data_IF_952834071632
#
_entry.id   IF_952834071632
#
_cell.length_a   1.000
_cell.length_b   1.000
_cell.length_c   1.000
_cell.angle_alpha   90.00
_cell.angle_beta   90.00
_cell.angle_gamma   90.00
#
_symmetry.space_group_name_H-M   'P 1'
#
loop_
_entity.id
_entity.type
_entity.pdbx_description
1 polymer ?
#
# COMPACT_ATOMS: atom_id res chain seq x y z
N UNK A 1 1.48 -6.30 20.23
CA UNK A 1 1.58 -7.85 19.58
C UNK A 1 1.64 -7.19 17.81
N UNK A 2 2.55 -7.74 17.28
CA UNK A 2 2.53 -7.15 15.41
C UNK A 2 1.89 -8.04 15.19
N UNK A 3 0.10 -7.89 14.72
CA UNK A 3 -0.63 -9.13 13.99
C UNK A 3 -0.13 -8.94 12.78
N UNK A 4 0.61 -9.82 12.09
CA UNK A 4 1.01 -10.57 10.24
C UNK A 4 -0.33 -10.56 10.16
N UNK A 5 0.00 -10.53 8.82
CA UNK A 5 -1.07 -10.37 7.68
C UNK A 5 -1.54 -11.89 7.45
N UNK A 6 -2.18 -12.92 8.30
CA UNK A 6 -2.48 -13.80 7.27
C UNK A 6 -3.08 -14.38 6.30
N UNK A 7 -2.32 -14.33 5.14
CA UNK A 7 -2.30 -14.42 3.81
C UNK A 7 -3.81 -15.82 3.77
N UNK A 8 -3.07 -16.69 4.53
CA UNK A 8 -4.13 -17.91 3.75
C UNK A 8 -5.82 -17.84 4.34
N UNK A 9 -5.93 -16.40 4.62
CA UNK A 9 -7.32 -16.33 5.35
C UNK A 9 -7.98 -15.85 3.83
N UNK A 10 -7.24 -15.12 3.14
CA UNK A 10 -7.91 -14.33 1.79
C UNK A 10 -8.22 -15.69 0.61
N UNK A 11 -8.96 -15.57 -0.11
CA UNK A 11 -9.08 -16.32 -1.31
C UNK A 11 -8.41 -16.22 -2.46
N UNK A 12 -8.01 -17.47 -2.61
CA UNK A 12 -7.15 -17.75 -4.22
C UNK A 12 -7.18 -16.51 -5.40
N UNK A 13 -8.68 -16.31 -5.68
CA UNK A 13 -8.56 -15.57 -7.24
C UNK A 13 -8.79 -14.23 -6.49
N UNK A 14 -8.69 -13.85 -4.63
CA UNK A 14 -8.44 -12.21 -4.95
C UNK A 14 -6.52 -12.41 -4.91
N UNK A 15 -6.27 -13.68 -4.18
CA UNK A 15 -4.49 -12.88 -4.02
C UNK A 15 -4.09 -13.37 -5.68
N UNK A 16 -4.64 -14.16 -6.57
CA UNK A 16 -3.89 -14.10 -8.02
C UNK A 16 -4.06 -12.78 -8.19
N UNK A 17 -5.47 -12.16 -8.10
CA UNK A 17 -5.48 -10.27 -8.71
C UNK A 17 -4.54 -9.61 -8.38
N UNK A 18 -4.16 -9.78 -6.63
CA UNK A 18 -3.29 -8.53 -5.89
C UNK A 18 -1.77 -8.69 -6.57
N UNK A 19 -1.49 -10.73 -6.79
CA UNK A 19 -0.08 -10.89 -7.42
C UNK A 19 0.08 -10.46 -8.88
N UNK A 20 -0.91 -10.29 -9.52
CA UNK A 20 -0.78 -9.95 -11.19
C UNK A 20 -0.40 -8.01 -11.09
N UNK A 21 0.49 -8.20 -12.45
CA UNK A 21 0.83 -7.19 -12.83
C UNK A 21 -0.25 -7.17 -14.15
N UNK A 22 -0.91 -6.16 -14.28
CA UNK A 22 -2.16 -5.64 -15.14
C UNK A 22 -0.86 -5.15 -16.90
N UNK A 23 -0.04 -5.19 -16.45
CA UNK A 23 0.96 -4.80 -18.04
C UNK A 23 1.43 -5.68 -18.73
N UNK A 24 1.91 -6.66 -17.51
CA UNK A 24 2.41 -7.98 -18.86
C UNK A 24 1.49 -9.38 -18.51
N UNK A 25 1.06 -9.12 -17.80
CA UNK A 25 -0.35 -10.39 -17.19
C UNK A 25 0.69 -11.25 -16.65
N UNK A 26 1.90 -11.22 -15.75
CA UNK A 26 2.80 -11.55 -14.93
C UNK A 26 2.67 -11.81 -13.49
N UNK A 27 2.87 -12.91 -12.73
CA UNK A 27 3.30 -11.73 -11.24
C UNK A 27 4.11 -10.90 -11.08
N UNK A 28 3.90 -9.95 -9.97
CA UNK A 28 5.02 -9.09 -9.62
C UNK A 28 5.88 -10.23 -8.84
N UNK A 29 6.97 -9.35 -9.01
CA UNK A 29 8.30 -9.87 -8.27
C UNK A 29 8.62 -9.10 -7.33
N UNK A 30 9.42 -9.72 -6.15
CA UNK A 30 10.29 -9.20 -5.11
C UNK A 30 11.27 -8.05 -5.65
N UNK A 31 11.13 -6.66 -4.75
CA UNK A 31 11.58 -5.29 -5.34
C UNK A 31 13.35 -5.40 -4.82
N UNK A 32 13.35 -6.89 -4.38
CA UNK A 32 14.91 -6.72 -3.69
C UNK A 32 15.63 -7.84 -3.12
N UNK A 33 16.61 -8.36 -3.56
CA UNK A 33 17.04 -9.48 -2.83
C UNK A 33 17.16 -9.55 -1.66
N UNK A 34 16.92 -8.67 -0.92
CA UNK A 34 17.01 -8.88 0.30
C UNK A 34 16.58 -10.40 1.35
N UNK A 35 15.74 -11.07 0.53
CA UNK A 35 14.88 -11.77 0.89
C UNK A 35 15.69 -13.47 0.65
N UNK A 36 16.62 -13.41 -0.31
CA UNK A 36 17.27 -15.01 -0.74
C UNK A 36 17.68 -15.16 0.48
N UNK A 37 18.50 -14.81 1.66
CA UNK A 37 18.97 -15.43 2.77
C UNK A 37 17.43 -16.58 3.26
N UNK A 38 16.76 -16.42 3.00
CA UNK A 38 15.32 -17.45 2.69
C UNK A 38 15.03 -18.43 1.84
N UNK A 39 16.07 -18.61 0.72
CA UNK A 39 15.69 -19.43 -0.67
C UNK A 39 15.67 -18.59 -1.69
N UNK A 40 16.37 -19.06 -2.44
CA UNK A 40 16.67 -18.58 -4.22
C UNK A 40 15.18 -18.27 -4.71
N UNK A 41 13.80 -19.17 -4.40
CA UNK A 41 12.66 -18.48 -5.01
C UNK A 41 12.32 -16.93 -4.27
N UNK A 42 12.95 -16.45 -3.11
CA UNK A 42 12.26 -14.85 -3.24
C UNK A 42 13.33 -13.90 -3.33
N UNK A 43 14.26 -14.25 -4.62
CA UNK A 43 14.83 -13.49 -5.44
C UNK A 43 14.37 -12.44 -6.33
N UNK A 44 14.64 -11.46 -6.91
CA UNK A 44 14.08 -10.47 -7.29
C UNK A 44 14.02 -10.87 -8.63
N UNK A 45 14.64 -12.13 -8.99
CA UNK A 45 14.40 -12.34 -10.92
C UNK A 45 13.07 -13.09 -10.49
N UNK A 46 12.68 -13.77 -9.47
CA UNK A 46 11.50 -14.72 -9.25
C UNK A 46 10.08 -14.05 -9.16
N UNK A 47 9.52 -14.90 -10.02
CA UNK A 47 7.63 -14.31 -9.90
C UNK A 47 7.75 -14.49 -8.10
N UNK A 48 6.27 -13.74 -8.06
CA UNK A 48 6.08 -14.29 -6.22
C UNK A 48 4.62 -14.50 -6.88
N UNK A 49 4.56 -16.33 -6.38
CA UNK A 49 3.54 -17.02 -6.46
C UNK A 49 2.39 -17.14 -4.80
N UNK A 50 1.47 -17.81 -5.14
CA UNK A 50 0.42 -17.79 -3.90
C UNK A 50 0.97 -18.85 -3.00
N UNK A 51 2.12 -19.75 -3.73
CA UNK A 51 2.61 -20.95 -2.87
C UNK A 51 4.21 -20.31 -1.72
N UNK A 52 4.80 -19.36 -2.80
CA UNK A 52 5.96 -18.31 -2.35
C UNK A 52 5.34 -17.46 -1.09
N UNK A 53 4.25 -16.79 -1.55
CA UNK A 53 3.56 -16.11 -0.60
C UNK A 53 3.78 -16.79 1.00
N UNK A 54 2.32 -17.73 0.68
CA UNK A 54 1.88 -18.27 1.80
C UNK A 54 3.30 -19.05 2.70
N UNK A 55 4.15 -19.28 1.89
CA UNK A 55 5.96 -20.14 3.09
C UNK A 55 6.10 -19.16 3.43
N UNK A 56 5.69 -17.84 2.75
CA UNK A 56 6.97 -16.68 3.61
C UNK A 56 7.39 -16.35 4.50
N UNK A 57 8.64 -17.04 5.14
CA UNK A 57 9.03 -17.09 6.80
C UNK A 57 9.29 -16.41 7.53
N UNK A 58 9.20 -15.05 7.16
CA UNK A 58 9.30 -13.74 8.32
C UNK A 58 7.19 -13.21 8.15
N UNK A 59 6.42 -13.99 7.52
CA UNK A 59 5.14 -13.29 7.37
C UNK A 59 5.12 -11.91 6.35
N UNK A 60 3.55 -11.62 6.24
CA UNK A 60 3.85 -10.23 6.06
C UNK A 60 3.65 -9.00 6.86
N UNK A 61 4.19 -8.30 7.31
CA UNK A 61 4.11 -6.75 8.05
C UNK A 61 3.24 -5.99 7.63
N UNK A 62 1.90 -5.06 8.21
CA UNK A 62 1.25 -4.37 7.28
C UNK A 62 2.65 -3.03 7.92
N UNK A 63 2.12 -2.07 6.25
CA UNK A 63 3.60 -0.77 6.49
C UNK A 63 3.54 -0.31 7.97
N UNK A 64 2.39 0.13 8.94
CA UNK A 64 2.59 1.03 9.80
C UNK A 64 3.24 0.36 10.60
N UNK A 65 3.73 -0.94 10.62
CA UNK A 65 4.65 -1.68 11.64
C UNK A 65 6.01 -1.68 11.28
N UNK A 66 6.32 -1.54 10.67
CA UNK A 66 7.75 -1.43 9.86
C UNK A 66 8.39 -0.47 10.86
N UNK A 67 9.64 -1.32 11.27
CA UNK A 67 10.56 -0.82 12.44
C UNK A 67 11.42 0.62 11.66
N UNK A 68 11.30 1.45 12.61
CA UNK A 68 11.91 2.95 12.55
C UNK A 68 13.83 2.32 12.13
N UNK A 69 14.11 1.25 12.37
CA UNK A 69 15.65 1.35 12.49
C UNK A 69 15.66 0.46 11.17
N UNK A 70 14.80 -0.35 11.03
CA UNK A 70 15.30 -0.67 9.25
C UNK A 70 14.63 0.31 8.67
N UNK A 71 13.36 1.12 8.82
CA UNK A 71 13.71 2.58 7.39
C UNK A 71 14.74 3.15 7.77
N UNK A 72 15.81 3.37 8.35
CA UNK A 72 16.73 4.09 8.75
C UNK A 72 18.13 3.74 7.92
N UNK A 73 18.26 2.14 7.94
CA UNK A 73 19.15 1.59 7.53
C UNK A 73 18.96 1.72 5.79
N UNK A 74 17.86 1.90 5.52
CA UNK A 74 17.09 1.42 4.21
C UNK A 74 17.64 2.99 2.99
N UNK A 75 17.42 3.78 4.01
CA UNK A 75 17.38 5.54 3.64
C UNK A 75 18.83 5.73 3.53
N UNK A 76 20.03 4.85 4.26
CA UNK A 76 21.37 4.70 4.51
C UNK A 76 21.94 4.12 3.29
N UNK A 77 21.40 2.87 3.18
CA UNK A 77 21.77 2.04 2.37
C UNK A 77 21.39 2.01 0.37
N UNK A 78 19.89 2.48 0.47
CA UNK A 78 19.69 2.30 -1.04
C UNK A 78 18.95 4.21 -1.28
N UNK A 79 19.14 4.66 -0.34
CA UNK A 79 18.56 6.40 -0.54
C UNK A 79 17.17 6.14 -0.53
N UNK A 80 16.19 5.01 0.47
CA UNK A 80 14.68 5.32 0.29
C UNK A 80 14.88 6.80 0.99
N UNK A 81 13.62 7.28 0.89
CA UNK A 81 13.13 8.40 1.39
C UNK A 81 11.59 7.85 1.83
N UNK A 82 11.59 8.00 2.75
CA UNK A 82 9.91 7.06 3.91
C UNK A 82 9.26 8.79 4.14
N UNK A 83 8.19 9.16 3.56
CA UNK A 83 7.03 10.30 3.70
C UNK A 83 6.31 9.42 5.06
N UNK A 84 6.15 10.26 5.97
CA UNK A 84 4.97 10.02 7.09
C UNK A 84 3.42 9.43 6.69
N UNK A 85 2.98 8.61 6.82
CA UNK A 85 1.92 8.09 6.45
C UNK A 85 0.69 9.43 6.75
N UNK A 86 0.90 10.34 7.79
CA UNK A 86 -0.02 11.24 8.32
C UNK A 86 0.15 12.36 7.07
N UNK A 87 1.69 12.74 6.54
CA UNK A 87 1.52 13.96 5.65
C UNK A 87 1.22 13.51 3.71
N UNK A 88 1.34 11.58 3.82
CA UNK A 88 0.81 11.27 2.63
C UNK A 88 -0.32 11.34 2.69
N UNK A 89 -1.37 11.34 3.60
CA UNK A 89 -2.82 11.26 3.86
C UNK A 89 -3.41 12.80 4.03
N UNK A 90 -2.87 13.75 4.72
CA UNK A 90 -3.00 15.29 4.22
C UNK A 90 -2.80 15.63 2.76
N UNK A 91 -1.71 15.01 1.99
CA UNK A 91 -1.49 15.27 0.76
C UNK A 91 -2.63 15.16 -0.36
N UNK A 92 -3.14 13.64 -0.10
CA UNK A 92 -4.41 12.66 -0.77
C UNK A 92 -5.73 13.57 -0.01
N UNK A 93 -5.61 13.85 1.14
CA UNK A 93 -6.75 15.03 1.75
C UNK A 93 -7.32 15.93 0.21
N UNK A 94 -5.97 16.46 -0.10
CA UNK A 94 -6.13 18.11 -1.20
C UNK A 94 -6.81 17.59 -1.94
N UNK A 95 -6.42 16.57 -2.80
CA UNK A 95 -6.94 15.78 -4.28
C UNK A 95 -8.42 15.18 -3.71
N UNK A 96 -8.45 14.51 -2.98
CA UNK A 96 -10.06 14.26 -2.59
C UNK A 96 -10.63 15.38 -2.30
N UNK A 97 -10.93 16.72 -1.69
CA UNK A 97 -11.34 17.72 -1.49
C UNK A 97 -11.23 18.26 -2.59
N UNK A 98 -10.49 18.53 -3.37
CA UNK A 98 -10.80 19.05 -5.30
C UNK A 98 -11.74 18.28 -5.46
N UNK A 99 -11.67 16.97 -5.84
CA UNK A 99 -12.57 15.34 -6.32
C UNK A 99 -13.81 16.00 -5.94
N UNK A 100 -13.95 15.61 -4.61
CA UNK A 100 -15.47 16.09 -4.16
C UNK A 100 -16.39 17.35 -4.01
N UNK A 101 -15.33 18.29 -4.09
CA UNK A 101 -15.66 19.70 -3.90
C UNK A 101 -15.81 19.72 -2.30
N UNK A 102 -15.35 19.61 -2.00
CA UNK A 102 -16.23 18.92 -0.04
C UNK A 102 -14.79 18.76 0.42
N UNK A 103 -14.50 18.92 2.29
CA UNK A 103 -13.60 18.52 2.58
C UNK A 103 -13.89 17.17 3.69
N UNK A 104 -13.32 17.09 4.36
CA UNK A 104 -12.96 15.71 5.26
C UNK A 104 -13.84 14.59 4.63
N UNK A 105 -13.78 14.06 3.57
CA UNK A 105 -14.46 13.03 2.86
C UNK A 105 -14.67 11.44 3.69
N UNK A 106 -13.11 11.22 3.49
CA UNK A 106 -12.58 10.12 4.45
C UNK A 106 -12.20 9.83 5.80
N UNK A 107 -11.66 11.24 6.20
CA UNK A 107 -11.12 11.13 7.52
C UNK A 107 -11.17 12.43 8.32
N UNK A 108 -11.01 13.17 9.28
CA UNK A 108 -10.88 14.30 9.89
C UNK A 108 -8.95 14.65 10.09
N UNK A 109 -8.40 15.32 9.73
CA UNK A 109 -7.32 15.51 9.93
C UNK A 109 -6.46 16.03 11.82
N UNK A 110 -5.33 15.65 12.24
CA UNK A 110 -5.15 15.58 13.41
C UNK A 110 -3.89 16.39 13.08
N UNK A 111 -3.26 16.55 14.55
CA UNK A 111 -1.48 17.24 14.02
C UNK A 111 -0.69 16.52 13.40
N UNK A 112 -0.60 14.91 13.59
CA UNK A 112 -0.05 13.90 13.28
C UNK A 112 -0.53 12.58 13.05
N UNK A 113 -1.69 12.85 12.64
CA UNK A 113 -2.54 11.59 12.30
C UNK A 113 -3.83 11.76 12.05
N UNK A 114 -4.84 11.07 12.02
CA UNK A 114 -6.18 11.38 11.32
C UNK A 114 -7.41 10.80 11.94
N UNK A 115 -8.65 11.11 12.09
CA UNK A 115 -9.58 10.38 12.52
C UNK A 115 -10.34 10.42 11.52
N UNK A 116 -10.87 8.51 11.03
CA UNK A 116 -11.71 8.25 10.05
C UNK A 116 -12.82 9.02 10.16
N UNK A 117 -13.41 9.63 8.64
CA UNK A 117 -15.27 9.72 8.69
C UNK A 117 -16.01 8.48 8.83
N UNK A 118 -17.34 8.81 9.90
CA UNK A 118 -18.48 7.76 9.78
C UNK A 118 -19.29 8.01 8.74
N UNK A 119 -19.42 9.48 8.17
CA UNK A 119 -20.53 9.85 7.60
C UNK A 119 -20.70 8.92 5.96
N UNK A 120 -21.48 8.90 5.42
CA UNK A 120 -21.76 8.64 4.03
C UNK A 120 -21.90 9.12 3.25
N UNK A 121 -20.44 8.84 2.35
CA UNK A 121 -20.03 9.81 1.55
C UNK A 121 -21.21 9.95 0.29
N UNK A 122 -21.30 11.42 -0.09
CA UNK A 122 -22.28 12.08 -0.92
C UNK A 122 -21.55 12.42 -2.18
N UNK A 123 -22.21 11.54 -3.59
CA UNK A 123 -21.47 11.99 -4.53
C UNK A 123 -23.01 12.75 -5.51
N UNK A 124 -22.72 14.29 -5.61
CA UNK A 124 -23.18 15.12 -6.31
C UNK A 124 -23.79 14.68 -8.07
N UNK A 125 -23.09 14.95 -8.92
CA UNK A 125 -23.41 14.24 -9.97
C UNK A 125 -22.44 13.20 -10.37
N UNK A 126 -21.31 12.59 -9.69
CA UNK A 126 -20.64 11.41 -9.79
C UNK A 126 -20.68 10.12 -8.75
N UNK A 127 -20.17 9.23 -9.08
CA UNK A 127 -20.13 8.11 -8.58
C UNK A 127 -19.04 7.07 -8.04
N UNK A 128 -18.51 6.11 -7.17
CA UNK A 128 -17.69 5.32 -6.77
C UNK A 128 -16.84 5.08 -8.26
N UNK A 129 -17.33 4.62 -9.41
CA UNK A 129 -16.95 3.93 -10.68
C UNK A 129 -16.16 5.49 -11.23
N UNK A 130 -16.87 6.64 -11.07
CA UNK A 130 -15.97 7.45 -11.41
C UNK A 130 -14.62 8.44 -10.33
N UNK A 131 -15.09 7.76 -9.45
CA UNK A 131 -13.78 8.21 -8.49
C UNK A 131 -12.82 7.05 -8.18
N UNK A 132 -12.97 5.88 -8.59
CA UNK A 132 -11.88 4.56 -8.54
C UNK A 132 -11.26 4.62 -10.10
N UNK A 133 -11.98 5.21 -10.90
CA UNK A 133 -11.56 5.56 -12.63
C UNK A 133 -10.55 6.51 -13.22
N UNK A 134 -10.69 7.05 -11.69
CA UNK A 134 -10.38 8.81 -12.16
C UNK A 134 -8.57 8.48 -12.28
N UNK A 135 -8.12 8.68 -12.96
CA UNK A 135 -6.56 8.91 -13.59
C UNK A 135 -5.61 9.72 -12.43
N UNK A 136 -4.79 8.72 -11.54
CA UNK A 136 -3.77 9.25 -10.58
C UNK A 136 -2.23 8.78 -11.15
N UNK A 137 -1.87 9.82 -11.17
CA UNK A 137 -0.23 9.65 -11.22
C UNK A 137 0.73 10.02 -10.17
N UNK A 138 1.22 8.87 -8.98
CA UNK A 138 2.52 8.80 -8.12
C UNK A 138 3.69 8.87 -8.91
N UNK A 139 4.43 10.01 -8.72
CA UNK A 139 5.72 9.51 -9.06
C UNK A 139 6.50 9.94 -7.46
N UNK A 140 6.56 8.82 -6.73
CA UNK A 140 7.27 8.70 -5.75
C UNK A 140 8.02 7.34 -5.91
N UNK A 141 9.42 6.86 -5.37
CA UNK A 141 9.91 6.26 -5.49
C UNK A 141 9.52 5.42 -3.96
N UNK A 142 9.78 4.06 -4.18
CA UNK A 142 9.74 2.89 -2.69
C UNK A 142 8.62 2.71 -3.08
N UNK A 143 7.78 2.57 -1.99
CA UNK A 143 6.60 1.62 -1.39
C UNK A 143 5.17 2.58 -1.91
N UNK A 144 5.17 3.38 -2.71
CA UNK A 144 3.65 4.00 -3.25
C UNK A 144 2.54 4.33 -2.26
N UNK A 145 3.65 5.18 -1.34
CA UNK A 145 2.94 5.49 0.11
C UNK A 145 1.44 6.54 -0.15
N UNK A 146 1.43 7.24 -1.16
CA UNK A 146 0.17 7.81 -1.34
C UNK A 146 -1.27 6.96 -1.87
N UNK A 147 -0.66 6.05 -2.76
CA UNK A 147 -2.01 5.15 -3.27
C UNK A 147 -2.28 4.06 -1.99
N UNK A 148 -1.12 3.71 -1.33
CA UNK A 148 -1.19 2.42 -0.28
C UNK A 148 -1.80 2.94 0.94
N UNK A 149 -1.63 4.52 1.10
CA UNK A 149 -2.05 4.85 2.41
C UNK A 149 -3.62 5.28 2.21
N UNK A 150 -4.04 5.58 0.94
CA UNK A 150 -5.54 5.54 0.76
C UNK A 150 -5.97 4.33 0.82
N UNK A 151 -5.73 3.18 0.03
CA UNK A 151 -6.87 2.03 -0.06
C UNK A 151 -6.06 0.60 1.26
N UNK A 152 -5.35 0.97 2.11
CA UNK A 152 -4.99 0.13 3.02
C UNK A 152 -5.74 0.58 4.26
N UNK A 153 -6.90 -0.61 4.19
CA UNK A 153 -7.96 -0.83 5.41
C UNK A 153 -7.17 -1.05 6.36
N UNK A 154 -6.07 -1.22 6.98
CA UNK A 154 -5.47 -1.84 7.99
C UNK A 154 -5.52 -0.64 9.03
#
# INVERSE_FOLDING_TARGET
>A
MEELINIRKYPEDILKILLQDKSTNENIIFATDTYCEYGSCYSSENQITIDILKGFPIGLHPRIFRDKKKQLERTRSKAEVYTSSWICNKMINYLDADWFQSENIFNVELENSWNTTIKLIEFNSKNWNDYVDSSRLEIACGEAPYLVSRYDTT
#
